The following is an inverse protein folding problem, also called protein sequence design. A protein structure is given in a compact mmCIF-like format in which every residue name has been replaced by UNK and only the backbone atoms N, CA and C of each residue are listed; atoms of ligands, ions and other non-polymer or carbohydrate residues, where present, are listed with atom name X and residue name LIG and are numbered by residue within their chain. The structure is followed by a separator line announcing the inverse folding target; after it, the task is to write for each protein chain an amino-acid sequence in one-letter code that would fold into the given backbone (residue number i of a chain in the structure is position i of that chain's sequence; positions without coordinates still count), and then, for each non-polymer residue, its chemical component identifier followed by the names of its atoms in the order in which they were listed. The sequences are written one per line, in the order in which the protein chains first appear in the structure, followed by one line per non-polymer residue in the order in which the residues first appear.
data_IF_448041580832
#
_entry.id   IF_448041580832
#
_cell.length_a   1.000
_cell.length_b   1.000
_cell.length_c   1.000
_cell.angle_alpha   90.00
_cell.angle_beta   90.00
_cell.angle_gamma   90.00
#
_symmetry.space_group_name_H-M   'P 1'
#
loop_
_entity.id
_entity.type
_entity.pdbx_description
1 polymer ?
#
# COMPACT_ATOMS: atom_id res chain seq x y z
N UNK A 1 -54.48 -7.57 74.45
CA UNK A 1 -54.62 -7.28 73.11
C UNK A 1 -54.50 -5.83 71.97
N UNK A 2 -53.28 -6.26 71.85
CA UNK A 2 -52.45 -5.11 70.72
C UNK A 2 -50.99 -5.63 70.24
N UNK A 3 -50.77 -6.65 70.85
CA UNK A 3 -49.39 -7.72 70.64
C UNK A 3 -49.56 -8.51 69.43
N UNK A 4 -50.75 -8.89 69.00
CA UNK A 4 -51.19 -10.60 68.45
C UNK A 4 -51.03 -9.52 66.82
N UNK A 5 -51.15 -8.72 66.50
CA UNK A 5 -51.29 -8.48 65.37
C UNK A 5 -49.28 -7.92 64.60
N UNK A 6 -48.33 -7.87 65.58
CA UNK A 6 -47.43 -7.23 65.23
C UNK A 6 -46.79 -8.83 64.85
N UNK A 7 -46.96 -10.29 65.02
CA UNK A 7 -46.68 -11.39 64.72
C UNK A 7 -47.16 -12.08 63.45
N UNK A 8 -48.05 -11.64 63.18
CA UNK A 8 -48.54 -12.17 61.58
C UNK A 8 -47.85 -11.10 60.23
N UNK A 9 -46.69 -10.17 60.60
CA UNK A 9 -46.23 -9.41 59.92
C UNK A 9 -44.69 -10.00 59.08
N UNK A 10 -44.46 -10.97 59.87
CA UNK A 10 -43.17 -11.58 59.78
C UNK A 10 -42.45 -12.64 58.68
N UNK A 11 -43.35 -13.53 58.40
CA UNK A 11 -43.28 -14.34 57.28
C UNK A 11 -43.90 -14.14 56.02
N UNK A 12 -43.48 -12.71 55.23
CA UNK A 12 -43.25 -12.74 53.81
C UNK A 12 -42.14 -12.46 53.64
N UNK A 13 -40.73 -12.55 53.95
CA UNK A 13 -39.75 -12.51 53.55
C UNK A 13 -38.89 -14.13 53.64
N UNK A 14 -39.18 -15.18 53.19
CA UNK A 14 -38.94 -16.29 52.56
C UNK A 14 -39.29 -17.01 51.41
N UNK A 15 -39.13 -16.50 50.30
CA UNK A 15 -39.27 -17.41 49.15
C UNK A 15 -38.37 -16.73 47.81
N UNK A 16 -37.06 -16.62 48.00
CA UNK A 16 -36.31 -16.39 46.47
C UNK A 16 -36.19 -17.68 46.56
N UNK A 17 -37.29 -18.08 45.07
CA UNK A 17 -36.85 -19.76 44.77
C UNK A 17 -35.34 -19.60 44.13
N UNK A 18 -34.58 -20.30 44.65
CA UNK A 18 -33.20 -20.72 43.68
C UNK A 18 -33.80 -21.63 42.46
N UNK A 19 -33.48 -20.12 41.81
CA UNK A 19 -33.49 -20.74 39.52
C UNK A 19 -32.32 -20.16 40.04
N UNK A 20 -31.62 -21.45 39.65
CA UNK A 20 -30.65 -21.14 39.24
C UNK A 20 -30.43 -21.57 37.61
N UNK A 21 -30.53 -20.61 37.39
CA UNK A 21 -30.29 -20.44 35.72
C UNK A 21 -29.16 -20.14 36.03
N UNK A 22 -28.48 -21.61 35.29
CA UNK A 22 -27.45 -21.93 34.83
C UNK A 22 -27.13 -20.53 33.82
N UNK A 23 -25.62 -19.67 34.28
CA UNK A 23 -25.17 -18.67 33.52
C UNK A 23 -24.38 -19.32 32.71
N UNK A 24 -24.85 -20.52 31.70
CA UNK A 24 -24.35 -20.80 30.50
C UNK A 24 -23.96 -18.86 30.53
N UNK A 25 -22.97 -18.57 30.47
CA UNK A 25 -22.32 -17.30 30.10
C UNK A 25 -22.17 -17.61 28.10
N UNK A 26 -23.22 -17.67 27.69
CA UNK A 26 -23.14 -16.89 26.13
C UNK A 26 -22.22 -16.32 26.19
N UNK A 27 -20.68 -16.79 26.09
CA UNK A 27 -19.94 -15.27 25.61
C UNK A 27 -20.29 -14.48 24.65
N UNK A 28 -20.72 -13.22 25.02
CA UNK A 28 -21.38 -12.63 23.79
C UNK A 28 -20.38 -12.35 22.73
N UNK A 29 -21.02 -12.64 21.40
CA UNK A 29 -20.47 -12.70 20.14
C UNK A 29 -19.85 -11.59 19.97
N UNK A 30 -18.46 -11.25 20.23
CA UNK A 30 -17.59 -10.51 19.90
C UNK A 30 -18.00 -9.54 18.65
N UNK A 31 -18.48 -7.73 18.71
CA UNK A 31 -18.67 -7.26 17.74
C UNK A 31 -17.91 -7.47 16.47
N UNK A 32 -18.80 -7.79 15.05
CA UNK A 32 -17.78 -7.69 14.24
C UNK A 32 -16.51 -7.05 14.06
N UNK A 33 -16.53 -5.53 14.27
CA UNK A 33 -15.92 -4.19 14.17
C UNK A 33 -14.55 -4.48 15.22
N UNK A 34 -14.38 -5.62 15.86
CA UNK A 34 -13.17 -5.65 17.20
C UNK A 34 -12.39 -7.27 16.29
N UNK A 35 -13.38 -8.24 14.96
CA UNK A 35 -12.78 -9.58 14.77
C UNK A 35 -11.58 -9.16 14.07
N UNK A 36 -10.39 -9.55 14.00
CA UNK A 36 -9.20 -9.26 13.24
C UNK A 36 -9.61 -10.46 12.18
N UNK A 37 -9.39 -9.76 10.63
CA UNK A 37 -9.80 -10.51 9.39
C UNK A 37 -8.17 -10.62 9.05
N UNK A 38 -8.15 -11.59 8.58
CA UNK A 38 -7.16 -12.01 7.88
C UNK A 38 -7.55 -11.34 5.74
N UNK A 39 -6.17 -10.32 5.93
CA UNK A 39 -6.50 -9.69 4.41
C UNK A 39 -5.54 -10.37 3.23
N UNK A 40 -5.30 -10.33 1.99
CA UNK A 40 -4.42 -10.39 1.28
C UNK A 40 -3.37 -9.23 1.39
N UNK A 41 -1.76 -10.42 1.64
CA UNK A 41 -0.25 -9.62 1.62
C UNK A 41 -0.23 -8.94 0.48
N UNK A 42 0.10 -7.83 0.79
CA UNK A 42 0.69 -6.74 -0.20
C UNK A 42 1.76 -7.72 -1.04
N UNK A 43 2.09 -7.45 -2.40
CA UNK A 43 3.00 -7.33 -3.33
C UNK A 43 4.03 -6.44 -3.02
N UNK A 44 5.40 -7.37 -2.67
CA UNK A 44 6.96 -6.52 -2.45
C UNK A 44 7.37 -6.40 -3.31
N UNK A 45 8.11 -4.78 -3.38
CA UNK A 45 8.97 -4.62 -4.32
C UNK A 45 10.28 -6.09 -4.19
N UNK A 46 10.97 -6.68 -5.17
CA UNK A 46 11.07 -7.47 -5.24
C UNK A 46 12.89 -7.86 -4.77
N UNK A 47 13.25 -8.56 -4.40
CA UNK A 47 14.59 -8.79 -3.34
C UNK A 47 15.63 -7.96 -4.41
N UNK A 48 15.77 -8.53 -5.98
CA UNK A 48 16.33 -8.01 -6.46
C UNK A 48 17.11 -6.46 -6.60
N UNK A 49 15.68 -5.49 -6.22
CA UNK A 49 15.58 -4.16 -6.87
C UNK A 49 15.51 -3.63 -5.40
N UNK A 50 15.71 -4.16 -4.53
CA UNK A 50 15.48 -3.28 -2.80
C UNK A 50 16.63 -2.03 -2.69
N UNK A 51 17.54 -2.41 -3.24
CA UNK A 51 18.62 -1.22 -3.70
C UNK A 51 18.08 -0.27 -4.10
N UNK A 52 17.16 -0.34 -5.28
CA UNK A 52 17.08 0.91 -6.03
C UNK A 52 15.92 1.81 -5.28
N UNK A 53 15.48 1.27 -4.25
CA UNK A 53 14.20 1.82 -3.36
C UNK A 53 14.38 1.94 -2.21
N UNK A 54 15.73 1.64 -1.42
CA UNK A 54 16.66 1.82 -0.36
C UNK A 54 15.93 3.18 0.24
N UNK A 55 16.63 4.45 -0.46
CA UNK A 55 16.48 5.83 -0.34
C UNK A 55 14.87 5.99 -0.11
N UNK A 56 14.22 5.24 -0.10
CA UNK A 56 13.06 6.72 -0.60
C UNK A 56 12.15 5.76 0.72
N UNK A 57 11.96 7.08 1.07
CA UNK A 57 11.60 6.98 2.86
C UNK A 57 9.92 6.80 2.56
N UNK A 58 9.45 7.47 1.92
CA UNK A 58 7.82 7.56 2.10
C UNK A 58 7.20 6.14 1.63
N UNK A 59 8.32 5.54 0.65
CA UNK A 59 7.21 3.90 0.15
C UNK A 59 8.22 3.17 1.39
N UNK A 60 9.10 2.94 2.10
CA UNK A 60 9.17 2.24 3.43
C UNK A 60 8.62 2.59 4.50
N UNK A 61 8.07 3.83 4.54
CA UNK A 61 7.12 4.21 5.65
C UNK A 61 5.44 3.17 5.51
N UNK A 62 5.33 3.54 4.06
CA UNK A 62 4.04 2.88 3.55
C UNK A 62 4.20 1.71 3.96
N UNK A 63 5.29 0.73 3.24
CA UNK A 63 5.25 -0.62 3.19
C UNK A 63 5.23 -1.15 4.66
N UNK A 64 5.80 -0.43 5.44
CA UNK A 64 6.04 -0.92 7.43
C UNK A 64 4.28 -1.14 7.41
N UNK A 65 3.41 0.22 6.99
CA UNK A 65 2.31 0.43 7.95
C UNK A 65 1.39 -0.74 7.27
N UNK A 66 1.80 -1.00 6.00
CA UNK A 66 0.58 -1.83 5.48
C UNK A 66 0.87 -3.33 6.19
N UNK A 67 2.02 -3.82 6.92
CA UNK A 67 2.13 -5.16 7.52
C UNK A 67 1.43 -5.17 8.20
N UNK A 68 0.80 -4.35 9.26
CA UNK A 68 -0.63 -4.11 10.21
C UNK A 68 -1.79 -4.18 9.45
N UNK A 69 -1.96 -4.18 8.22
CA UNK A 69 -3.17 -4.25 6.73
C UNK A 69 -3.22 -5.76 7.07
N UNK A 70 -2.53 -6.56 7.05
CA UNK A 70 -2.69 -7.90 6.26
C UNK A 70 -3.26 -8.80 7.62
N UNK A 71 -3.70 -8.36 8.88
CA UNK A 71 -4.61 -8.77 9.93
C UNK A 71 -5.14 -8.05 10.51
N UNK A 72 -6.08 -7.15 10.62
CA UNK A 72 -6.39 -5.97 11.10
C UNK A 72 -8.51 -6.29 11.56
N UNK A 73 -8.89 -5.69 12.28
CA UNK A 73 -9.77 -5.56 12.53
C UNK A 73 -10.50 -4.09 11.59
N UNK A 74 -11.79 -4.29 11.76
CA UNK A 74 -12.60 -2.80 10.94
C UNK A 74 -12.13 -1.62 11.76
N UNK A 75 -12.06 -1.83 13.28
CA UNK A 75 -12.23 -0.47 14.30
C UNK A 75 -10.53 -0.05 13.88
N UNK A 76 -9.80 -0.89 14.30
CA UNK A 76 -7.91 -0.89 13.64
C UNK A 76 -7.81 0.21 12.37
N UNK A 77 -8.48 -0.64 11.18
CA UNK A 77 -8.50 -0.08 10.11
C UNK A 77 -9.00 1.33 9.94
N UNK A 78 -10.00 1.58 10.83
CA UNK A 78 -10.48 3.10 10.99
C UNK A 78 -10.15 3.81 11.55
N UNK A 79 -9.03 3.55 12.38
CA UNK A 79 -8.32 4.36 13.84
C UNK A 79 -6.83 4.93 12.59
N UNK A 80 -6.45 3.90 12.10
CA UNK A 80 -5.31 3.95 10.99
C UNK A 80 -5.07 5.05 10.04
N UNK A 81 -6.84 5.08 9.42
CA UNK A 81 -6.95 5.50 8.12
C UNK A 81 -6.45 6.68 7.78
N UNK A 82 -6.32 7.51 8.64
CA UNK A 82 -5.89 9.27 8.66
C UNK A 82 -4.75 9.07 8.19
N UNK A 83 -3.58 8.44 9.37
CA UNK A 83 -2.50 8.40 9.11
C UNK A 83 -2.11 7.75 8.20
N UNK A 84 -2.57 6.34 7.24
CA UNK A 84 -2.33 5.67 6.00
C UNK A 84 -2.57 6.65 5.05
N UNK A 85 -3.46 7.96 5.04
CA UNK A 85 -3.75 8.25 3.85
C UNK A 85 -3.01 9.61 3.81
N UNK A 86 -2.16 10.12 5.15
CA UNK A 86 -1.10 11.43 5.33
C UNK A 86 0.05 10.82 4.99
N UNK A 87 0.39 9.64 5.04
CA UNK A 87 1.21 8.65 4.57
C UNK A 87 1.53 8.63 2.56
N UNK A 88 0.35 8.40 2.73
CA UNK A 88 0.32 8.21 0.90
C UNK A 88 -0.13 9.29 0.21
N UNK A 89 -0.19 10.46 0.78
CA UNK A 89 -0.14 12.00 -0.11
C UNK A 89 1.34 12.56 0.19
N UNK A 90 1.55 12.05 1.16
CA UNK A 90 2.97 12.06 1.32
C UNK A 90 4.35 11.89 0.27
N UNK A 91 4.09 10.23 -0.08
CA UNK A 91 4.48 9.52 -0.90
C UNK A 91 3.83 10.12 -3.16
N UNK A 92 2.57 10.92 -2.67
CA UNK A 92 2.00 11.62 -3.80
C UNK A 92 2.66 12.91 -4.22
N UNK A 93 2.92 13.42 -2.89
CA UNK A 93 3.59 14.93 -3.11
C UNK A 93 5.17 14.81 -3.16
N UNK A 94 5.88 13.62 -2.60
CA UNK A 94 7.28 13.67 -2.98
C UNK A 94 7.90 14.05 -4.46
N UNK A 95 9.45 14.25 -4.19
CA UNK A 95 9.87 14.12 -4.99
C UNK A 95 10.15 12.56 -6.06
N UNK A 96 9.50 12.47 -7.01
CA UNK A 96 9.50 10.91 -7.47
C UNK A 96 11.13 10.97 -7.93
N UNK A 97 11.51 9.85 -7.81
CA UNK A 97 13.05 9.48 -8.81
C UNK A 97 12.53 9.62 -10.47
N UNK A 98 13.59 10.16 -11.09
CA UNK A 98 13.28 10.59 -13.16
C UNK A 98 12.87 8.98 -13.46
N UNK A 99 13.59 8.14 -12.87
CA UNK A 99 13.18 6.66 -13.67
C UNK A 99 11.54 5.95 -13.46
N UNK A 100 10.54 6.95 -12.19
CA UNK A 100 9.29 6.43 -12.14
C UNK A 100 8.76 7.62 -12.30
N UNK A 101 9.20 8.88 -12.48
CA UNK A 101 8.71 10.27 -13.19
C UNK A 101 7.75 9.77 -14.14
N UNK A 102 6.99 8.80 -14.43
CA UNK A 102 5.82 8.50 -15.54
C UNK A 102 4.76 8.34 -15.15
N UNK A 103 4.15 8.94 -16.24
CA UNK A 103 2.14 9.41 -16.33
C UNK A 103 1.93 7.82 -15.47
N UNK A 104 2.24 6.75 -16.29
CA UNK A 104 1.24 5.30 -15.45
C UNK A 104 1.65 5.15 -14.10
N UNK A 105 3.02 5.46 -13.95
CA UNK A 105 3.49 5.24 -12.30
C UNK A 105 2.48 6.16 -11.38
N UNK A 106 2.70 7.69 -11.84
CA UNK A 106 1.62 8.39 -11.23
C UNK A 106 0.41 7.93 -10.77
N UNK A 107 -0.82 7.35 -11.94
CA UNK A 107 -1.85 7.31 -11.73
C UNK A 107 -1.47 6.03 -11.16
N UNK A 108 -0.92 5.33 -10.69
CA UNK A 108 -0.91 4.18 -9.30
C UNK A 108 -0.71 4.51 -7.84
N UNK A 109 0.21 5.62 -8.01
CA UNK A 109 0.13 6.42 -6.55
C UNK A 109 -1.21 7.00 -6.63
N UNK A 110 -1.69 7.75 -7.45
CA UNK A 110 -3.05 8.85 -7.47
C UNK A 110 -4.12 7.97 -7.33
N UNK A 111 -4.20 6.40 -7.90
CA UNK A 111 -5.39 5.04 -7.38
C UNK A 111 -5.67 5.01 -6.11
N UNK A 112 -4.05 4.51 -5.26
CA UNK A 112 -3.84 4.73 -4.22
C UNK A 112 -4.43 5.13 -2.93
N UNK A 113 -3.90 6.62 -3.24
CA UNK A 113 -4.10 8.29 -2.52
C UNK A 113 -6.10 8.32 -2.38
N UNK A 114 -6.68 8.10 -3.34
CA UNK A 114 -8.56 7.77 -3.90
C UNK A 114 -8.24 6.77 -2.86
N UNK A 115 -8.16 5.46 -2.58
CA UNK A 115 -8.43 4.60 -2.28
C UNK A 115 -7.96 4.76 -0.02
N UNK A 116 -7.22 5.85 -0.13
CA UNK A 116 -6.53 5.74 1.15
C UNK A 116 -7.89 6.61 1.50
N UNK A 117 -7.92 7.82 0.60
CA UNK A 117 -9.36 9.02 0.61
C UNK A 117 -10.40 8.47 1.05
N UNK A 118 -10.89 7.49 0.34
CA UNK A 118 -12.47 6.66 0.60
C UNK A 118 -12.32 5.74 2.13
N UNK A 119 -11.00 5.13 2.60
CA UNK A 119 -11.36 4.48 3.92
C UNK A 119 -11.50 5.88 4.91
N UNK A 120 -10.45 6.61 4.35
CA UNK A 120 -10.67 7.91 5.65
C UNK A 120 -11.97 8.32 5.63
N UNK A 121 -13.07 8.45 4.16
CA UNK A 121 -14.50 8.60 4.72
C UNK A 121 -15.21 7.81 5.40
N UNK A 122 -14.58 6.56 5.34
CA UNK A 122 -15.57 5.66 6.21
C UNK A 122 -15.81 5.77 7.76
N UNK A 123 -14.61 6.93 7.81
CA UNK A 123 -14.77 7.10 9.75
C UNK A 123 -15.60 8.02 9.97
N UNK A 124 -16.52 9.13 9.54
CA UNK A 124 -17.51 9.32 9.26
C UNK A 124 -18.83 8.98 9.26
N UNK A 125 -18.91 8.08 8.90
CA UNK A 125 -20.03 7.35 8.70
C UNK A 125 -20.49 6.38 10.00
N UNK A 126 -21.19 7.06 10.97
CA UNK A 126 -21.85 6.49 12.13
C UNK A 126 -21.96 5.21 11.70
N UNK A 127 -23.13 4.24 10.55
CA UNK A 127 -23.59 3.07 10.92
C UNK A 127 -22.86 2.53 9.45
N UNK A 128 -21.39 2.59 9.43
CA UNK A 128 -20.70 1.81 8.73
C UNK A 128 -21.01 0.11 9.13
N UNK A 129 -20.59 -0.76 8.32
CA UNK A 129 -20.81 -2.33 8.40
C UNK A 129 -19.28 -2.84 8.26
N UNK A 130 -18.98 -3.93 9.01
CA UNK A 130 -17.64 -3.77 9.00
C UNK A 130 -17.20 -4.86 7.39
N UNK A 131 -18.23 -5.34 6.76
CA UNK A 131 -17.74 -5.54 5.82
C UNK A 131 -17.77 -5.08 4.52
N UNK A 132 -18.26 -3.50 4.35
CA UNK A 132 -17.69 -2.68 4.17
C UNK A 132 -16.54 -2.23 4.24
N UNK A 133 -15.63 -1.74 5.21
CA UNK A 133 -14.66 -1.54 6.26
C UNK A 133 -13.72 -2.45 5.14
N UNK A 134 -13.92 -3.42 5.40
CA UNK A 134 -13.12 -5.02 4.97
C UNK A 134 -12.73 -4.73 3.41
N UNK A 135 -13.79 -4.46 2.85
CA UNK A 135 -13.70 -4.25 1.19
C UNK A 135 -13.27 -3.71 0.43
N UNK A 136 -12.73 -2.17 2.07
CA UNK A 136 -12.19 -1.12 1.68
C UNK A 136 -10.55 -1.26 1.91
N UNK A 137 -10.56 -2.01 3.21
CA UNK A 137 -9.25 -2.45 3.07
C UNK A 137 -8.48 -3.47 2.22
N UNK A 138 -8.82 -4.31 1.80
CA UNK A 138 -9.18 -5.13 0.41
C UNK A 138 -8.60 -4.23 -0.60
N UNK A 139 -9.54 -2.99 -1.45
CA UNK A 139 -8.97 -2.00 -2.24
C UNK A 139 -8.02 -1.69 -1.72
N UNK A 140 -7.34 -1.31 -0.62
CA UNK A 140 -6.52 -0.41 -0.18
C UNK A 140 -5.05 -1.21 -0.64
N UNK A 141 -4.86 -2.37 -0.01
CA UNK A 141 -3.73 -3.59 -0.41
C UNK A 141 -3.85 -3.75 -1.94
N UNK A 142 -4.96 -3.88 -2.43
CA UNK A 142 -4.38 -3.71 -3.96
C UNK A 142 -3.76 -2.94 -4.75
N UNK A 143 -4.43 -2.00 -4.63
CA UNK A 143 -4.32 -0.16 -4.96
C UNK A 143 -2.12 0.22 -4.63
N UNK A 144 -2.01 -0.74 -3.12
CA UNK A 144 -0.48 -0.37 -3.17
C UNK A 144 0.82 -1.79 -4.05
N UNK A 145 -0.39 -2.65 -3.87
CA UNK A 145 0.14 -3.41 -4.40
C UNK A 145 0.84 -3.49 -5.96
N UNK A 146 -0.30 -2.73 -6.91
CA UNK A 146 -0.70 -2.23 -8.15
C UNK A 146 0.74 -1.05 -7.87
N UNK A 147 1.50 -0.23 -7.16
CA UNK A 147 2.31 0.36 -7.24
C UNK A 147 3.69 -0.04 -6.92
N UNK A 148 3.88 -1.31 -6.27
CA UNK A 148 5.00 -1.85 -5.81
C UNK A 148 5.00 -2.96 -7.45
N UNK A 149 4.11 -3.08 -7.70
CA UNK A 149 4.22 -4.34 -8.98
C UNK A 149 4.72 -3.29 -10.32
N UNK A 150 4.50 -1.53 -10.59
CA UNK A 150 4.95 -1.29 -11.36
C UNK A 150 6.47 -0.55 -11.27
N UNK A 151 6.65 -0.69 -9.77
CA UNK A 151 8.17 -0.30 -9.32
C UNK A 151 8.72 -1.74 -10.00
N UNK A 152 8.22 -3.15 -9.78
CA UNK A 152 8.63 -4.37 -10.11
C UNK A 152 8.97 -4.19 -11.69
N UNK A 153 8.29 -3.60 -12.42
CA UNK A 153 7.83 -3.15 -13.53
C UNK A 153 8.87 -2.55 -14.31
N UNK A 154 9.10 -1.49 -13.59
CA UNK A 154 10.16 0.04 -14.42
C UNK A 154 11.25 -0.86 -14.16
N UNK A 155 11.65 -1.47 -12.55
CA UNK A 155 13.05 -1.93 -12.38
C UNK A 155 13.13 -3.19 -13.30
N UNK A 156 12.34 -4.05 -13.53
CA UNK A 156 12.77 -5.12 -14.83
C UNK A 156 13.11 -5.05 -16.08
N UNK A 157 12.08 -3.51 -16.46
CA UNK A 157 12.33 -2.78 -18.03
C UNK A 157 14.03 -2.33 -17.58
N UNK A 158 14.19 -1.54 -16.91
CA UNK A 158 15.74 -0.96 -16.96
C UNK A 158 16.72 -1.94 -16.63
N UNK A 159 16.43 -3.15 -15.93
CA UNK A 159 17.85 -4.14 -15.94
C UNK A 159 18.32 -4.88 -17.15
N UNK A 160 16.93 -5.07 -18.15
CA UNK A 160 16.78 -5.51 -19.21
C UNK A 160 17.12 -4.35 -20.13
N UNK A 161 17.63 -3.23 -20.07
CA UNK A 161 18.05 -2.60 -21.04
C UNK A 161 19.72 -2.44 -20.84
N UNK A 162 19.56 -2.18 -19.47
CA UNK A 162 21.26 -2.40 -19.20
C UNK A 162 21.73 -3.33 -19.44
N UNK A 163 21.45 -4.79 -18.92
CA UNK A 163 21.85 -6.09 -19.52
C UNK A 163 21.97 -6.43 -20.83
N UNK A 164 21.37 -5.71 -22.00
CA UNK A 164 21.68 -5.79 -23.23
C UNK A 164 22.27 -5.06 -23.99
N UNK A 165 23.68 -5.14 -24.18
CA UNK A 165 25.13 -4.62 -25.43
C UNK A 165 24.28 -4.90 -26.35
N UNK A 166 23.03 -4.19 -27.50
CA UNK A 166 22.98 -4.15 -28.43
C UNK A 166 24.28 -3.48 -29.21
N UNK A 167 25.26 -4.34 -29.57
CA UNK A 167 25.62 -3.76 -30.95
C UNK A 167 24.79 -3.45 -32.00
N UNK A 168 24.90 -2.22 -32.58
CA UNK A 168 24.12 -1.85 -33.66
C UNK A 168 24.62 -2.74 -35.34
N UNK A 169 25.63 -3.64 -34.60
CA UNK A 169 26.72 -3.75 -35.65
C UNK A 169 25.75 -5.77 -35.87
N UNK A 170 25.49 -6.15 -34.65
CA UNK A 170 24.75 -7.38 -34.59
C UNK A 170 23.59 -7.37 -35.07
N UNK A 171 22.48 -6.43 -35.22
CA UNK A 171 21.02 -6.57 -35.87
C UNK A 171 21.37 -6.62 -36.98
N UNK A 172 21.55 -7.93 -37.84
CA UNK A 172 21.52 -8.64 -39.06
C UNK A 172 20.66 -7.32 -40.20
N UNK A 173 20.87 -6.01 -40.03
CA UNK A 173 20.08 -4.92 -40.91
C UNK A 173 20.87 -5.22 -41.84
N UNK A 174 20.35 -5.46 -43.53
CA UNK A 174 21.22 -5.40 -44.46
C UNK A 174 21.47 -3.87 -44.35
N UNK A 175 22.09 -3.35 -43.74
CA UNK A 175 22.61 -1.66 -43.90
C UNK A 175 22.75 -1.19 -45.46
N UNK A 176 22.90 -1.80 -46.31
CA UNK A 176 23.08 -1.60 -48.06
C UNK A 176 21.40 -1.30 -48.28
N UNK A 177 20.67 -1.99 -47.67
CA UNK A 177 19.19 -1.51 -47.91
C UNK A 177 18.24 -0.91 -47.56
N UNK A 178 18.82 0.10 -46.36
CA UNK A 178 18.38 0.88 -45.67
C UNK A 178 19.08 2.23 -46.17
N UNK A 179 17.94 2.77 -46.41
CA UNK A 179 17.46 4.44 -47.10
C UNK A 179 18.76 5.75 -46.60
N UNK A 180 18.88 5.98 -47.16
CA UNK A 180 19.46 7.77 -46.95
C UNK A 180 19.10 7.94 -45.53
N UNK A 181 17.83 8.58 -45.31
CA UNK A 181 16.66 9.07 -44.25
C UNK A 181 17.07 8.31 -43.43
N UNK A 182 16.75 7.32 -42.86
CA UNK A 182 16.29 6.56 -42.34
C UNK A 182 17.91 6.31 -41.76
N UNK A 183 19.41 5.76 -42.24
CA UNK A 183 20.45 5.78 -42.19
C UNK A 183 21.14 6.97 -41.21
N UNK A 184 20.88 8.38 -41.82
CA UNK A 184 20.76 9.66 -41.38
C UNK A 184 20.51 10.02 -40.08
N UNK A 185 19.38 9.38 -39.84
CA UNK A 185 17.91 9.40 -38.21
C UNK A 185 19.02 8.61 -37.26
N UNK A 186 19.10 7.47 -37.73
CA UNK A 186 19.64 6.28 -36.64
C UNK A 186 21.16 6.78 -36.28
N UNK A 187 21.77 7.10 -37.11
CA UNK A 187 23.52 8.01 -37.07
C UNK A 187 23.25 8.83 -35.94
N UNK A 188 22.41 9.89 -35.87
CA UNK A 188 22.00 11.21 -34.96
C UNK A 188 21.34 10.68 -33.91
N UNK A 189 20.59 9.61 -33.83
CA UNK A 189 20.01 9.17 -32.19
C UNK A 189 21.21 8.62 -31.54
N UNK A 190 22.33 7.48 -32.48
CA UNK A 190 23.12 7.09 -31.99
C UNK A 190 24.08 8.01 -31.10
N UNK A 191 24.77 8.90 -31.95
CA UNK A 191 24.99 9.80 -31.36
C UNK A 191 24.75 10.83 -30.34
N UNK A 192 23.34 11.39 -30.23
CA UNK A 192 22.88 11.92 -29.32
C UNK A 192 22.50 11.00 -28.03
N UNK A 193 22.28 9.65 -28.09
CA UNK A 193 21.92 8.61 -27.24
C UNK A 193 23.74 8.64 -25.99
N UNK A 194 24.46 8.69 -26.91
CA UNK A 194 26.10 9.23 -26.45
C UNK A 194 26.73 10.26 -25.88
N UNK A 195 26.11 11.12 -26.54
CA UNK A 195 26.38 12.32 -25.72
C UNK A 195 25.63 12.57 -23.96
N UNK A 196 24.43 11.69 -24.33
CA UNK A 196 23.44 11.71 -22.91
C UNK A 196 24.20 11.12 -22.29
N UNK A 197 24.93 9.98 -22.43
CA UNK A 197 25.59 9.13 -21.70
C UNK A 197 27.02 9.72 -21.02
N UNK A 198 27.96 10.39 -21.50
CA UNK A 198 28.85 11.05 -21.31
C UNK A 198 28.33 12.61 -20.53
N UNK A 199 27.64 12.93 -20.47
CA UNK A 199 26.99 13.99 -19.65
C UNK A 199 26.63 13.31 -18.22
N UNK A 200 26.16 12.15 -18.26
CA UNK A 200 25.60 11.74 -17.32
C UNK A 200 27.22 11.42 -16.50
N UNK A 201 27.64 10.25 -17.18
CA UNK A 201 28.72 10.14 -16.38
C UNK A 201 29.92 11.48 -16.10
N UNK A 202 29.90 12.30 -16.50
CA UNK A 202 30.26 13.62 -15.22
C UNK A 202 29.72 13.88 -14.38
N UNK A 203 27.98 13.99 -14.57
CA UNK A 203 27.49 14.59 -13.52
C UNK A 203 27.48 13.30 -12.05
N UNK A 204 27.73 12.68 -12.75
CA UNK A 204 28.29 11.54 -11.39
C UNK A 204 29.49 11.81 -10.81
N UNK A 205 30.67 12.00 -11.94
CA UNK A 205 31.95 12.27 -11.52
C UNK A 205 31.73 13.96 -10.59
N UNK A 206 31.15 14.69 -10.87
CA UNK A 206 30.89 16.13 -9.91
C UNK A 206 30.59 15.77 -8.68
N UNK A 207 29.61 14.78 -8.44
CA UNK A 207 29.04 14.69 -7.32
C UNK A 207 29.80 13.90 -6.50
N UNK A 208 30.47 12.99 -6.68
CA UNK A 208 31.62 12.39 -5.85
C UNK A 208 32.94 13.08 -5.19
N UNK A 209 32.77 14.04 -6.27
CA UNK A 209 33.73 14.98 -5.07
C UNK A 209 33.83 16.17 -4.52
N UNK A 210 31.97 16.08 -4.55
CA UNK A 210 31.38 17.07 -3.52
C UNK A 210 31.44 15.99 -1.88
N UNK A 211 31.49 15.06 -1.89
CA UNK A 211 31.53 14.11 -1.13
C UNK A 211 32.75 14.05 0.29
#
# INVERSE_FOLDING_TARGET
MKYLIFLLLSVFVISCGNKTQGNTDVEKAKPLMRVLKKHQATVNVKPVFLKEVENWQELKEIDSFFVKFREISPNEALSNALELRDLVKSLKDSVTPTLFDTPSFKTRVNILYNECLRLADLTLISAIKATEINKQVDKTIDAFSAVNTKINTILTKKKFEDEIDVKIDYIGLDTTKIDSVSRKTINLRSKEKLLDKDNLEEIYKERQQQL
#
